data_IF_723509873919
#
_entry.id   IF_723509873919
#
_cell.length_a   1.000
_cell.length_b   1.000
_cell.length_c   1.000
_cell.angle_alpha   90.00
_cell.angle_beta   90.00
_cell.angle_gamma   90.00
#
_symmetry.space_group_name_H-M   'P 1'
#
loop_
_entity.id
_entity.type
_entity.pdbx_description
1 polymer ?
#
# COMPACT_ATOMS: atom_id res chain seq x y z
N UNK A 1 58.16 25.81 -20.20
CA UNK A 1 56.73 24.87 -19.45
C UNK A 1 56.22 26.21 -18.90
N UNK A 2 55.33 26.33 -18.96
CA UNK A 2 54.38 27.10 -17.84
C UNK A 2 53.54 26.21 -17.09
N UNK A 3 53.39 26.58 -15.77
CA UNK A 3 53.07 25.67 -14.71
C UNK A 3 51.29 25.92 -14.87
N UNK A 4 50.58 24.25 -15.12
CA UNK A 4 49.03 24.55 -15.00
C UNK A 4 48.46 25.27 -13.49
N UNK A 5 47.90 25.73 -13.49
CA UNK A 5 46.98 26.02 -12.11
C UNK A 5 45.71 25.40 -12.13
N UNK A 6 45.73 24.76 -11.61
CA UNK A 6 44.89 24.01 -11.39
C UNK A 6 43.30 24.85 -10.18
N UNK A 7 42.39 25.16 -11.31
CA UNK A 7 41.07 25.86 -10.69
C UNK A 7 40.38 24.36 -10.20
N UNK A 8 40.13 24.61 -8.69
CA UNK A 8 39.59 23.70 -7.64
C UNK A 8 38.09 24.06 -7.63
N UNK A 9 37.09 23.59 -8.83
CA UNK A 9 35.57 24.04 -8.45
C UNK A 9 35.53 23.37 -7.49
N UNK A 10 35.00 24.71 -5.97
CA UNK A 10 34.66 24.14 -5.13
C UNK A 10 32.81 23.48 -5.13
N UNK A 11 32.59 22.42 -5.48
CA UNK A 11 31.14 22.13 -5.28
C UNK A 11 30.29 22.11 -4.49
N UNK A 12 29.87 23.54 -3.94
CA UNK A 12 29.13 24.30 -3.01
C UNK A 12 27.90 22.87 -2.88
N UNK A 13 28.47 21.58 -1.69
CA UNK A 13 27.42 21.00 -1.19
C UNK A 13 26.19 22.05 -0.62
N UNK A 14 24.75 22.06 -1.17
CA UNK A 14 23.73 22.11 -0.99
C UNK A 14 23.47 21.39 0.06
N UNK A 15 23.15 21.62 1.11
CA UNK A 15 22.14 20.84 2.17
C UNK A 15 21.11 20.20 2.28
N UNK A 16 20.93 19.02 2.27
CA UNK A 16 19.19 18.10 1.43
C UNK A 16 18.39 19.63 2.72
N UNK A 17 17.18 19.85 2.47
CA UNK A 17 16.09 20.54 3.27
C UNK A 17 16.30 19.90 4.64
N UNK A 18 16.02 20.15 5.71
CA UNK A 18 15.48 19.15 6.99
C UNK A 18 14.04 18.77 6.83
N UNK A 19 13.66 17.40 7.65
CA UNK A 19 12.85 17.08 8.14
C UNK A 19 11.86 18.03 8.81
N UNK A 20 10.60 18.75 8.48
CA UNK A 20 10.28 19.55 9.41
C UNK A 20 9.04 18.27 10.24
N UNK A 21 9.11 18.11 11.68
CA UNK A 21 8.52 17.74 12.58
C UNK A 21 7.83 18.45 13.43
N UNK A 22 6.20 18.39 13.63
CA UNK A 22 5.46 19.51 14.19
C UNK A 22 4.73 18.21 15.29
N UNK A 23 4.47 18.41 16.38
CA UNK A 23 3.78 18.23 17.80
C UNK A 23 2.84 18.54 18.33
N UNK A 24 2.53 17.52 19.58
CA UNK A 24 1.61 18.12 20.09
C UNK A 24 -0.06 18.39 19.64
N UNK A 25 -1.01 19.47 20.31
CA UNK A 25 -2.10 19.50 19.82
C UNK A 25 -2.60 19.88 18.34
N UNK A 26 -1.82 20.69 17.61
CA UNK A 26 -1.91 21.06 16.33
C UNK A 26 -2.01 19.68 15.32
N UNK A 27 -0.35 18.94 15.78
CA UNK A 27 -0.64 17.42 15.04
C UNK A 27 -1.72 16.66 15.41
N UNK A 28 -1.98 16.37 16.46
CA UNK A 28 -2.91 15.70 16.83
C UNK A 28 -4.63 16.22 15.83
N UNK A 29 -5.10 17.75 16.12
CA UNK A 29 -6.39 17.76 15.37
C UNK A 29 -5.83 17.08 14.23
N UNK A 30 -4.78 17.41 13.31
CA UNK A 30 -4.77 17.35 11.77
C UNK A 30 -4.62 16.09 11.65
N UNK A 31 -4.01 15.10 12.37
CA UNK A 31 -3.90 13.66 12.17
C UNK A 31 -4.95 12.65 12.50
N UNK A 32 -5.74 12.96 13.82
CA UNK A 32 -6.92 12.07 14.22
C UNK A 32 -8.14 12.35 13.13
N UNK A 33 -8.12 13.51 12.34
CA UNK A 33 -9.06 13.45 11.24
C UNK A 33 -8.91 12.61 9.72
N UNK A 34 -7.46 12.81 10.01
CA UNK A 34 -6.91 11.62 8.48
C UNK A 34 -6.90 10.37 8.75
N UNK A 35 -7.18 9.91 10.27
CA UNK A 35 -7.36 8.65 11.10
C UNK A 35 -8.44 8.15 10.84
N UNK A 36 -9.51 8.63 10.04
CA UNK A 36 -11.31 8.59 9.95
C UNK A 36 -11.07 7.53 8.88
N UNK A 37 -11.55 6.11 9.48
CA UNK A 37 -12.25 5.02 7.98
C UNK A 37 -13.08 5.97 7.26
N UNK A 38 -13.17 6.14 5.70
CA UNK A 38 -14.24 6.28 5.06
C UNK A 38 -15.63 5.39 5.17
N UNK A 39 -16.62 6.33 5.64
CA UNK A 39 -18.01 5.16 6.10
C UNK A 39 -18.31 5.02 4.29
N UNK A 40 -18.76 3.61 4.20
CA UNK A 40 -19.53 3.08 2.76
C UNK A 40 -20.89 4.50 2.17
N UNK A 41 -20.70 4.88 1.48
CA UNK A 41 -22.37 5.39 0.87
C UNK A 41 -23.37 4.33 1.03
N UNK A 42 -24.21 4.72 2.02
CA UNK A 42 -25.55 4.00 2.23
C UNK A 42 -26.40 3.26 1.96
N UNK A 43 -26.13 3.95 0.24
CA UNK A 43 -26.74 2.84 -0.97
C UNK A 43 -26.34 1.81 -1.58
N UNK A 44 -25.16 1.22 -0.55
CA UNK A 44 -24.31 0.00 -1.26
C UNK A 44 -25.02 -0.94 -0.45
N UNK A 45 -25.83 -1.89 -0.87
CA UNK A 45 -26.66 -3.26 -0.89
C UNK A 45 -25.51 -3.77 -0.57
N UNK A 46 -25.33 -4.13 0.98
CA UNK A 46 -24.04 -5.21 1.85
C UNK A 46 -24.71 -6.43 1.44
N UNK A 47 -24.73 -7.73 1.19
CA UNK A 47 -24.39 -8.87 1.56
C UNK A 47 -23.29 -8.63 2.72
N UNK A 48 -24.17 -9.57 3.59
CA UNK A 48 -23.35 -9.44 5.00
C UNK A 48 -21.68 -9.33 4.78
N UNK A 49 -21.44 -7.83 5.24
CA UNK A 49 -19.98 -7.78 5.31
C UNK A 49 -19.26 -8.50 6.55
N UNK A 50 -17.93 -8.73 5.84
CA UNK A 50 -17.26 -9.84 6.75
C UNK A 50 -16.68 -8.44 7.37
N UNK A 51 -16.67 -8.71 9.25
CA UNK A 51 -16.36 -7.66 10.21
C UNK A 51 -15.23 -7.10 9.35
N UNK A 52 -14.91 -5.62 10.04
CA UNK A 52 -13.97 -4.94 9.93
C UNK A 52 -13.20 -4.89 8.39
N UNK A 53 -13.72 -5.24 7.46
CA UNK A 53 -13.27 -4.72 6.06
C UNK A 53 -13.82 -3.70 5.66
N UNK A 54 -13.14 -2.66 4.69
CA UNK A 54 -13.19 -1.51 4.44
C UNK A 54 -13.67 -1.36 2.94
N UNK A 55 -14.71 -1.02 2.22
CA UNK A 55 -15.02 -0.92 0.79
C UNK A 55 -14.21 0.38 0.38
N UNK A 56 -13.58 -0.29 -0.97
CA UNK A 56 -13.05 1.17 -1.69
C UNK A 56 -13.84 1.66 -2.78
N UNK A 57 -13.63 3.36 -3.06
CA UNK A 57 -14.63 3.71 -3.96
C UNK A 57 -13.65 3.89 -5.26
N UNK A 58 -14.03 4.11 -6.26
CA UNK A 58 -13.76 3.93 -7.60
C UNK A 58 -13.89 4.97 -8.25
N UNK A 59 -12.70 5.75 -9.40
CA UNK A 59 -12.69 6.69 -10.01
C UNK A 59 -13.21 6.69 -11.47
N UNK A 60 -13.63 5.72 -11.66
CA UNK A 60 -13.86 4.92 -13.46
C UNK A 60 -14.90 4.05 -13.58
N UNK A 61 -14.84 3.10 -13.98
CA UNK A 61 -15.87 2.13 -14.13
C UNK A 61 -16.30 1.28 -12.90
N UNK A 62 -15.53 0.95 -12.02
CA UNK A 62 -16.17 0.26 -10.60
C UNK A 62 -16.21 1.51 -9.89
N UNK A 63 -17.43 1.00 -9.29
CA UNK A 63 -17.78 2.13 -8.31
C UNK A 63 -17.72 2.13 -6.81
N UNK A 64 -17.82 1.42 -6.13
CA UNK A 64 -17.71 0.67 -5.01
C UNK A 64 -17.33 -0.76 -5.27
N UNK A 65 -15.81 -1.10 -4.61
CA UNK A 65 -15.62 -2.47 -4.41
C UNK A 65 -15.47 -3.34 -2.82
N UNK A 66 -15.91 -4.50 -2.50
CA UNK A 66 -15.59 -4.39 -1.04
C UNK A 66 -15.55 -6.25 -1.15
N UNK A 67 -14.61 -6.60 0.22
CA UNK A 67 -14.53 -8.21 0.35
C UNK A 67 -15.55 -8.75 1.07
N UNK A 68 -16.17 -10.01 0.62
CA UNK A 68 -17.28 -10.46 1.26
C UNK A 68 -17.13 -12.06 1.21
N UNK A 69 -18.11 -12.76 2.22
CA UNK A 69 -17.95 -13.88 2.38
C UNK A 69 -16.86 -14.96 3.48
N UNK A 70 -17.41 -14.23 4.76
CA UNK A 70 -16.60 -14.83 6.12
C UNK A 70 -16.47 -16.39 5.75
N UNK A 71 -15.21 -16.62 5.70
CA UNK A 71 -14.45 -17.90 5.91
C UNK A 71 -13.74 -18.67 6.85
N UNK A 72 -13.32 -19.30 6.85
CA UNK A 72 -12.11 -20.19 8.37
C UNK A 72 -11.74 -20.91 7.75
N UNK A 73 -11.45 -21.32 6.32
CA UNK A 73 -10.44 -22.31 5.17
C UNK A 73 -8.76 -22.43 5.46
N UNK A 74 -8.11 -20.97 5.83
CA UNK A 74 -7.12 -20.76 5.91
C UNK A 74 -6.66 -20.58 7.35
N UNK A 75 -6.22 -20.78 7.77
CA UNK A 75 -5.92 -20.32 9.85
C UNK A 75 -4.82 -19.70 9.76
N UNK A 76 -4.22 -18.78 8.96
CA UNK A 76 -3.00 -17.80 9.71
C UNK A 76 -3.91 -16.67 9.26
N UNK A 77 -3.94 -16.00 10.37
CA UNK A 77 -4.54 -15.09 11.54
C UNK A 77 -3.47 -13.66 11.27
N UNK A 78 -3.03 -13.47 10.56
CA UNK A 78 -2.25 -11.99 10.18
C UNK A 78 -2.51 -10.98 10.63
N UNK A 79 -3.95 -10.82 10.53
CA UNK A 79 -5.21 -9.42 10.43
C UNK A 79 -5.90 -9.80 11.64
N UNK A 80 -5.29 -10.74 12.93
CA UNK A 80 -6.00 -10.55 14.10
C UNK A 80 -7.28 -11.76 14.33
N UNK A 81 -7.30 -12.62 13.80
CA UNK A 81 -8.02 -13.65 13.51
C UNK A 81 -7.97 -14.29 12.21
N UNK A 82 -8.91 -15.77 12.32
CA UNK A 82 -8.80 -16.59 11.01
C UNK A 82 -10.06 -16.80 10.34
N UNK A 83 -10.73 -15.59 10.01
CA UNK A 83 -11.77 -15.45 9.72
C UNK A 83 -11.47 -14.44 8.05
N UNK A 84 -11.49 -15.01 6.87
CA UNK A 84 -11.03 -14.19 5.94
C UNK A 84 -12.21 -14.02 5.00
N UNK A 85 -11.84 -13.30 4.13
CA UNK A 85 -12.71 -13.09 2.64
C UNK A 85 -12.87 -14.23 1.46
N UNK A 86 -13.83 -14.88 1.38
CA UNK A 86 -13.91 -15.86 0.24
C UNK A 86 -14.25 -15.16 -1.31
N UNK A 87 -14.81 -14.15 -1.28
CA UNK A 87 -15.34 -13.22 -2.33
C UNK A 87 -14.51 -11.96 -2.21
N UNK A 88 -14.55 -10.88 -4.09
CA UNK A 88 -14.77 -9.30 -3.57
C UNK A 88 -16.07 -9.50 -4.91
N UNK A 89 -16.21 -8.15 -4.74
CA UNK A 89 -17.78 -7.71 -5.04
C UNK A 89 -17.38 -6.18 -5.73
N UNK A 90 -18.55 -5.85 -6.47
CA UNK A 90 -18.12 -4.82 -6.94
C UNK A 90 -19.42 -4.20 -7.57
N UNK A 91 -19.82 -3.20 -7.13
CA UNK A 91 -20.75 -2.17 -8.46
C UNK A 91 -20.41 -1.43 -9.49
N UNK A 92 -20.48 -1.80 -10.71
CA UNK A 92 -19.97 -1.20 -11.67
C UNK A 92 -20.99 -0.39 -12.68
N UNK A 93 -20.45 0.52 -12.80
CA UNK A 93 -20.86 1.89 -13.46
C UNK A 93 -21.76 1.44 -14.70
N UNK A 94 -22.81 1.81 -14.97
CA UNK A 94 -23.99 1.17 -15.44
C UNK A 94 -23.89 -0.34 -16.00
N UNK A 95 -24.22 -0.67 -15.00
CA UNK A 95 -24.36 -2.02 -14.38
C UNK A 95 -25.20 -2.61 -13.57
N UNK A 96 -26.68 -3.08 -13.56
CA UNK A 96 -27.47 -2.75 -12.49
C UNK A 96 -27.11 -3.81 -11.16
N UNK A 97 -26.64 -5.08 -11.83
CA UNK A 97 -26.08 -6.42 -10.46
C UNK A 97 -24.60 -5.95 -10.07
N UNK A 98 -24.50 -6.38 -8.69
CA UNK A 98 -23.29 -6.98 -7.93
C UNK A 98 -22.57 -7.61 -9.16
N UNK A 99 -21.39 -7.45 -9.09
CA UNK A 99 -20.66 -8.54 -9.74
C UNK A 99 -19.45 -8.91 -9.29
N UNK A 100 -19.96 -10.29 -8.70
CA UNK A 100 -19.12 -11.00 -7.81
C UNK A 100 -17.94 -11.98 -8.32
N UNK A 101 -16.78 -12.09 -7.37
CA UNK A 101 -15.66 -12.94 -7.96
C UNK A 101 -15.93 -13.92 -6.34
N UNK A 102 -15.79 -15.37 -6.35
CA UNK A 102 -15.96 -16.29 -5.47
C UNK A 102 -14.91 -16.83 -5.72
N UNK A 103 -13.74 -16.98 -4.70
CA UNK A 103 -12.05 -17.88 -5.16
C UNK A 103 -12.34 -19.33 -4.37
N UNK A 104 -11.73 -19.93 -5.06
CA UNK A 104 -11.48 -21.37 -5.01
C UNK A 104 -11.37 -21.98 -3.92
N UNK A 105 -11.64 -23.07 -3.28
CA UNK A 105 -11.56 -23.08 -1.93
C UNK A 105 -10.42 -23.35 -1.21
N UNK A 106 -9.41 -23.68 -1.81
CA UNK A 106 -7.75 -23.43 -1.71
C UNK A 106 -7.28 -21.34 -1.34
N UNK A 107 -8.02 -20.76 -1.82
CA UNK A 107 -7.47 -19.85 -1.91
C UNK A 107 -8.35 -18.63 -0.77
N UNK A 108 -8.08 -17.25 -0.25
CA UNK A 108 -9.11 -16.81 0.04
C UNK A 108 -8.08 -15.19 0.13
N UNK A 109 -8.87 -13.90 0.63
CA UNK A 109 -8.22 -12.79 0.27
C UNK A 109 -8.64 -12.34 1.96
N UNK A 110 -6.75 -12.44 2.09
CA UNK A 110 -6.20 -11.64 3.35
C UNK A 110 -5.44 -10.53 3.54
N UNK A 111 -7.05 -9.62 3.18
CA UNK A 111 -7.10 -8.10 3.23
C UNK A 111 -8.64 -8.14 4.04
N UNK A 112 -8.15 -6.83 4.31
CA UNK A 112 -9.39 -5.60 4.70
C UNK A 112 -9.83 -4.87 3.38
N UNK A 113 -8.61 -4.23 2.99
CA UNK A 113 -8.63 -2.78 2.07
C UNK A 113 -8.93 -3.48 0.32
N UNK A 114 -9.39 -3.25 -0.53
CA UNK A 114 -9.54 -3.69 -1.89
C UNK A 114 -8.64 -2.08 -2.24
N UNK A 115 -7.54 -1.95 -2.67
CA UNK A 115 -7.22 -0.74 -3.33
C UNK A 115 -7.03 -0.32 -4.94
N UNK A 116 -8.40 0.55 -5.42
CA UNK A 116 -9.00 0.79 -6.94
C UNK A 116 -8.22 1.63 -7.58
N UNK A 117 -7.02 1.19 -8.54
CA UNK A 117 -6.22 2.03 -9.31
C UNK A 117 -6.37 1.85 -10.65
N UNK A 118 -6.46 3.12 -11.41
CA UNK A 118 -6.09 2.81 -12.76
C UNK A 118 -4.43 2.53 -12.80
N UNK A 119 -4.07 1.37 -13.11
CA UNK A 119 -2.53 0.36 -13.19
C UNK A 119 -1.86 1.01 -14.61
N UNK A 120 -2.97 0.82 -15.68
CA UNK A 120 -2.39 1.03 -17.07
C UNK A 120 -2.65 2.07 -17.94
N UNK A 121 -3.43 2.76 -16.96
CA UNK A 121 -3.72 4.26 -17.62
C UNK A 121 -4.81 4.10 -19.01
N UNK A 122 -5.55 3.36 -18.89
CA UNK A 122 -6.95 3.05 -20.06
C UNK A 122 -7.84 3.76 -19.43
N UNK A 123 -8.07 4.19 -18.21
CA UNK A 123 -9.16 5.32 -17.74
C UNK A 123 -10.33 3.90 -17.34
N UNK A 124 -10.10 2.67 -16.03
CA UNK A 124 -10.38 2.02 -16.61
C UNK A 124 -9.85 1.47 -14.40
N UNK A 125 -10.63 0.73 -13.25
CA UNK A 125 -10.14 0.68 -12.14
C UNK A 125 -9.62 -0.73 -12.36
N UNK A 126 -8.33 -0.96 -11.56
CA UNK A 126 -7.56 -2.13 -11.19
C UNK A 126 -8.00 -2.27 -9.84
N UNK A 127 -8.75 -3.15 -9.35
CA UNK A 127 -8.50 -3.89 -7.80
C UNK A 127 -7.32 -4.58 -7.28
N UNK A 128 -6.82 -3.93 -6.55
CA UNK A 128 -5.42 -4.87 -5.86
C UNK A 128 -5.37 -5.14 -4.43
N UNK A 129 -5.39 -6.60 -4.24
CA UNK A 129 -5.87 -7.25 -3.13
C UNK A 129 -4.93 -8.39 -2.40
N UNK A 130 -4.70 -8.60 -1.45
CA UNK A 130 -4.11 -9.85 -1.29
C UNK A 130 -4.59 -10.85 -1.24
N UNK A 131 -4.07 -12.02 -1.94
CA UNK A 131 -4.90 -13.42 -1.89
C UNK A 131 -3.63 -14.28 -1.02
N UNK A 132 -4.34 -15.03 -0.61
CA UNK A 132 -3.33 -16.15 0.07
C UNK A 132 -4.01 -17.18 -0.20
N UNK A 133 -3.22 -18.30 -0.17
CA UNK A 133 -3.22 -20.07 -0.89
C UNK A 133 -2.21 -20.94 -0.38
N UNK A 134 -2.86 -21.92 0.46
CA UNK A 134 -2.60 -23.04 1.21
C UNK A 134 -1.25 -23.39 0.74
N UNK A 135 -0.55 -23.78 1.49
CA UNK A 135 0.91 -24.22 1.05
C UNK A 135 2.20 -23.18 0.24
N UNK A 136 1.06 -22.35 -0.11
CA UNK A 136 1.64 -21.06 -1.03
C UNK A 136 1.76 -19.84 -0.25
N UNK A 137 1.05 -19.50 0.65
CA UNK A 137 1.10 -17.87 1.55
C UNK A 137 0.76 -16.80 0.54
N UNK A 138 0.50 -15.46 0.44
CA UNK A 138 0.38 -14.58 0.06
C UNK A 138 0.93 -13.73 -1.31
N UNK A 139 -0.16 -13.72 -2.47
CA UNK A 139 0.14 -12.67 -3.61
C UNK A 139 -0.56 -11.60 -3.56
N UNK A 140 0.18 -10.63 -4.45
CA UNK A 140 -0.84 -9.53 -4.72
C UNK A 140 -1.12 -10.16 -5.68
N UNK A 141 -2.53 -9.42 -5.91
CA UNK A 141 -2.89 -9.72 -7.32
C UNK A 141 -4.29 -8.42 -7.57
N UNK A 142 -4.27 -8.13 -9.33
CA UNK A 142 -4.69 -7.11 -9.31
C UNK A 142 -6.29 -7.53 -10.24
N UNK A 143 -7.21 -7.58 -10.14
CA UNK A 143 -8.29 -7.44 -10.84
C UNK A 143 -8.93 -6.75 -11.26
N UNK A 144 -9.76 -6.67 -12.59
CA UNK A 144 -10.48 -5.45 -13.44
C UNK A 144 -11.83 -6.16 -13.63
N UNK A 145 -12.44 -4.98 -14.09
CA UNK A 145 -13.74 -5.82 -15.41
C UNK A 145 -13.77 -5.34 -16.14
N UNK A 146 -13.61 -6.55 -17.12
CA UNK A 146 -14.28 -6.94 -18.66
C UNK A 146 -16.08 -6.91 -18.73
N UNK A 147 -16.17 -6.01 -19.90
CA UNK A 147 -18.05 -5.44 -20.29
C UNK A 147 -18.15 -6.66 -21.37
N UNK A 148 -19.31 -7.35 -21.90
CA UNK A 148 -19.92 -7.67 -22.82
C UNK A 148 -21.15 -7.07 -22.63
N UNK A 149 -21.41 -6.36 -23.78
CA UNK A 149 -22.90 -5.34 -23.42
C UNK A 149 -23.25 -5.33 -22.60
N UNK A 150 -24.66 -5.55 -21.66
CA UNK A 150 -24.92 -4.93 -20.57
C UNK A 150 -24.02 -6.07 -19.00
N UNK A 151 -23.48 -7.06 -19.23
CA UNK A 151 -22.51 -7.87 -18.75
C UNK A 151 -21.27 -7.39 -18.54
N UNK A 152 -21.04 -7.62 -17.05
CA UNK A 152 -19.67 -7.34 -16.53
C UNK A 152 -19.06 -8.32 -15.80
N UNK A 153 -17.90 -8.92 -15.61
CA UNK A 153 -17.20 -10.12 -14.77
C UNK A 153 -15.95 -9.54 -14.28
N UNK A 154 -15.14 -10.32 -13.70
CA UNK A 154 -13.98 -9.94 -12.90
C UNK A 154 -13.03 -11.06 -13.50
N UNK A 155 -11.91 -10.49 -13.86
CA UNK A 155 -10.48 -11.01 -14.76
C UNK A 155 -9.37 -10.72 -13.86
N UNK A 156 -8.77 -11.61 -13.45
CA UNK A 156 -7.31 -11.65 -13.04
C UNK A 156 -6.34 -11.14 -13.87
N UNK A 157 -5.67 -10.06 -14.09
CA UNK A 157 -4.96 -8.96 -15.17
C UNK A 157 -3.76 -9.50 -14.36
N UNK A 158 -3.34 -9.04 -12.98
CA UNK A 158 -1.95 -9.64 -12.39
C UNK A 158 -1.89 -10.22 -11.42
N UNK A 159 -0.80 -10.90 -11.19
CA UNK A 159 -0.52 -11.76 -9.77
C UNK A 159 1.29 -11.83 -10.01
N UNK A 160 1.77 -11.57 -8.56
CA UNK A 160 2.95 -11.63 -7.79
C UNK A 160 3.50 -13.44 -7.92
N UNK A 161 4.24 -13.28 -7.53
CA UNK A 161 5.06 -15.07 -7.09
C UNK A 161 4.46 -15.09 -5.40
N UNK A 162 4.30 -16.07 -5.39
CA UNK A 162 3.62 -16.17 -3.76
C UNK A 162 4.59 -16.00 -3.23
N UNK A 163 4.68 -15.27 -2.02
CA UNK A 163 5.89 -14.89 -0.73
C UNK A 163 5.76 -16.43 0.47
N UNK A 164 5.50 -17.59 -0.19
CA UNK A 164 5.80 -19.02 0.73
C UNK A 164 5.21 -19.28 1.67
N UNK A 165 5.21 -20.12 2.25
CA UNK A 165 3.95 -20.89 3.14
C UNK A 165 3.64 -20.37 4.17
N UNK A 166 2.19 -19.91 4.84
CA UNK A 166 2.15 -18.83 5.95
C UNK A 166 2.88 -17.64 6.19
N UNK A 167 3.40 -16.95 4.78
CA UNK A 167 3.89 -15.54 4.63
C UNK A 167 2.44 -15.11 3.94
N UNK A 168 2.98 -13.56 4.33
CA UNK A 168 1.99 -12.44 4.11
C UNK A 168 2.66 -10.88 3.74
N UNK A 169 2.28 -10.22 3.06
CA UNK A 169 2.47 -9.13 2.29
C UNK A 169 1.42 -8.18 2.72
N UNK A 170 1.96 -6.67 3.26
CA UNK A 170 0.73 -5.42 3.08
C UNK A 170 1.26 -4.53 2.04
N UNK A 171 0.50 -4.61 1.14
CA UNK A 171 0.66 -3.27 0.17
C UNK A 171 0.35 -1.79 0.93
N UNK A 172 1.48 -0.81 0.10
CA UNK A 172 1.24 0.38 0.24
C UNK A 172 0.65 0.99 -0.58
N UNK A 173 0.80 1.27 -1.59
CA UNK A 173 -0.25 1.70 -3.06
C UNK A 173 0.55 1.35 -3.90
N UNK A 174 -0.14 2.42 -5.02
CA UNK A 174 0.31 2.80 -6.45
C UNK A 174 1.14 3.82 -6.46
N UNK A 175 2.11 3.95 -7.50
CA UNK A 175 2.32 5.65 -7.74
C UNK A 175 3.45 5.40 -9.07
N UNK A 176 3.67 6.13 -9.98
CA UNK A 176 4.65 6.24 -10.90
C UNK A 176 6.37 6.17 -10.16
N UNK A 177 6.72 5.53 -10.02
CA UNK A 177 8.30 5.21 -8.98
C UNK A 177 9.79 5.91 -10.16
N UNK A 178 9.22 5.22 -11.62
CA UNK A 178 10.68 5.42 -12.49
C UNK A 178 10.36 6.34 -13.58
N UNK A 179 9.18 6.94 -13.30
CA UNK A 179 9.35 8.11 -14.60
C UNK A 179 8.49 8.11 -15.55
N UNK A 180 8.51 6.67 -15.90
CA UNK A 180 7.86 6.45 -17.31
C UNK A 180 6.22 6.61 -17.66
N UNK A 181 5.40 7.24 -16.57
CA UNK A 181 4.14 7.52 -16.98
C UNK A 181 3.11 6.39 -16.42
N UNK A 182 3.94 5.18 -16.13
CA UNK A 182 3.10 4.04 -15.75
C UNK A 182 3.01 3.64 -14.22
N UNK A 183 1.72 3.27 -13.44
CA UNK A 183 2.22 2.84 -12.13
C UNK A 183 2.82 1.57 -11.91
N UNK A 184 3.58 1.44 -10.65
CA UNK A 184 4.03 0.70 -10.12
C UNK A 184 3.54 0.37 -8.61
N UNK A 185 3.51 -1.14 -8.03
CA UNK A 185 2.77 -1.17 -6.89
C UNK A 185 4.11 -1.74 -5.84
N UNK A 186 3.82 -0.92 -5.01
CA UNK A 186 4.75 -1.07 -3.29
C UNK A 186 3.70 -1.63 -2.44
N UNK A 187 5.04 -2.73 -2.03
CA UNK A 187 4.33 -3.65 -0.54
C UNK A 187 5.50 -4.02 0.00
N UNK A 188 5.60 -4.54 1.29
CA UNK A 188 6.40 -4.82 2.12
C UNK A 188 5.50 -6.62 2.40
N UNK A 189 6.60 -7.13 1.73
CA UNK A 189 6.54 -8.41 2.20
C UNK A 189 7.45 -8.93 3.83
N UNK A 190 6.85 -10.56 4.26
CA UNK A 190 7.09 -10.58 5.89
C UNK A 190 6.96 -9.55 6.68
N UNK A 191 6.26 -8.27 6.94
CA UNK A 191 6.22 -7.52 8.02
C UNK A 191 6.67 -7.80 9.05
N UNK A 192 6.88 -8.81 9.72
CA UNK A 192 7.38 -9.31 11.15
C UNK A 192 8.51 -10.08 11.51
N UNK A 193 8.63 -10.26 10.14
CA UNK A 193 9.84 -11.66 10.50
C UNK A 193 11.54 -11.24 9.56
N UNK A 194 11.12 -10.04 9.06
CA UNK A 194 12.48 -8.78 8.13
C UNK A 194 11.97 -7.90 7.23
N UNK A 195 10.95 -8.17 6.84
CA UNK A 195 10.40 -6.88 6.03
C UNK A 195 11.24 -6.66 5.00
N UNK A 196 10.34 -6.98 4.02
CA UNK A 196 11.06 -6.64 2.68
C UNK A 196 10.35 -5.96 1.64
N UNK A 197 10.55 -4.30 1.71
CA UNK A 197 9.81 -3.16 0.30
C UNK A 197 10.36 -3.53 -0.60
N UNK A 198 9.29 -4.05 -1.26
CA UNK A 198 9.29 -4.40 -2.99
C UNK A 198 8.46 -3.74 -3.58
N UNK A 199 8.94 -3.28 -5.11
CA UNK A 199 8.55 -2.70 -6.13
C UNK A 199 7.99 -3.51 -7.12
N UNK A 200 7.11 -3.52 -7.42
CA UNK A 200 6.33 -4.31 -8.42
C UNK A 200 6.00 -3.73 -9.64
N UNK A 201 6.27 -3.76 -11.06
CA UNK A 201 5.67 -3.19 -12.21
C UNK A 201 4.43 -4.12 -12.79
N UNK A 202 3.74 -3.44 -13.19
CA UNK A 202 2.50 -4.07 -13.71
C UNK A 202 2.83 -4.47 -14.83
N UNK A 203 3.45 -5.82 -15.32
CA UNK A 203 3.09 -6.20 -16.91
C UNK A 203 2.36 -7.47 -16.99
N UNK A 204 1.15 -7.16 -16.64
CA UNK A 204 0.33 -8.42 -17.48
C UNK A 204 0.78 -9.51 -18.36
N UNK A 205 0.91 -10.84 -18.04
CA UNK A 205 -0.27 -11.10 -16.62
C UNK A 205 0.97 -11.44 -15.17
N UNK A 206 1.47 -10.73 -15.27
CA UNK A 206 2.70 -10.70 -14.05
C UNK A 206 2.98 -9.16 -13.45
N UNK A 207 3.13 -9.44 -11.61
CA UNK A 207 3.91 -8.32 -11.20
C UNK A 207 5.04 -8.30 -10.95
N UNK A 208 5.78 -7.88 -12.17
CA UNK A 208 7.32 -8.12 -11.69
C UNK A 208 8.49 -7.23 -10.59
N UNK A 209 8.58 -8.05 -9.95
CA UNK A 209 9.85 -7.20 -9.79
C UNK A 209 10.62 -6.30 -10.09
N UNK A 210 10.57 -4.95 -9.88
CA UNK A 210 11.96 -4.66 -9.79
C UNK A 210 13.19 -4.55 -9.00
N UNK A 211 12.34 -4.01 -7.74
CA UNK A 211 13.80 -4.18 -6.44
C UNK A 211 12.95 -4.19 -5.21
N UNK A 212 14.18 -4.56 -4.34
CA UNK A 212 13.52 -5.07 -3.01
C UNK A 212 14.91 -3.92 -2.31
N UNK A 213 14.45 -3.84 -0.54
CA UNK A 213 15.35 -3.62 0.29
C UNK A 213 14.60 -3.83 1.40
N UNK A 214 15.67 -4.39 2.21
CA UNK A 214 15.18 -5.19 3.29
C UNK A 214 15.15 -3.83 4.52
N UNK A 215 14.67 -4.57 6.22
CA UNK A 215 14.88 -4.06 7.15
C UNK A 215 13.68 -2.97 7.44
N UNK A 216 12.55 -2.61 6.68
CA UNK A 216 11.42 -2.16 6.87
C UNK A 216 10.18 -3.16 7.29
N UNK A 217 9.26 -2.38 8.38
CA UNK A 217 7.70 -2.89 8.49
C UNK A 217 6.95 -2.26 8.23
N UNK A 218 5.78 -2.73 8.19
CA UNK A 218 4.56 -1.79 8.05
C UNK A 218 3.21 -2.62 8.43
N UNK A 219 3.44 -3.63 9.65
CA UNK A 219 2.33 -4.53 10.24
C UNK A 219 2.75 -5.05 11.23
N UNK A 220 1.82 -5.35 12.29
CA UNK A 220 2.18 -5.80 13.55
C UNK A 220 1.39 -7.26 13.50
N UNK A 221 2.16 -8.69 13.33
CA UNK A 221 1.40 -9.61 13.25
C UNK A 221 -0.06 -9.35 15.08
N UNK A 222 -1.00 -10.36 13.93
CA UNK A 222 -2.21 -10.25 14.77
C UNK A 222 -3.17 -8.61 15.08
N UNK A 223 -2.34 -7.81 14.47
CA UNK A 223 -2.95 -6.37 14.49
C UNK A 223 -3.77 -6.29 12.78
N UNK A 224 -5.27 -6.05 13.25
CA UNK A 224 -6.31 -5.86 12.24
C UNK A 224 -5.31 -4.44 11.45
N UNK A 225 -4.68 -3.28 11.95
CA UNK A 225 -4.09 -2.06 11.37
C UNK A 225 -3.18 -2.02 10.06
N UNK A 226 -3.54 -2.16 8.99
CA UNK A 226 -2.97 -2.17 8.11
C UNK A 226 -1.64 -0.90 7.64
N UNK A 227 -2.53 0.38 8.13
CA UNK A 227 -2.00 1.51 7.93
C UNK A 227 -0.29 1.97 8.73
N UNK A 228 0.16 1.41 8.45
CA UNK A 228 1.86 1.68 9.18
C UNK A 228 2.59 1.69 8.06
N UNK A 229 2.55 2.32 7.16
CA UNK A 229 3.25 2.60 6.06
C UNK A 229 2.35 4.23 5.17
N UNK A 230 3.24 4.71 4.34
CA UNK A 230 2.40 6.13 3.29
C UNK A 230 3.04 6.47 2.18
N UNK A 231 2.45 6.49 1.06
CA UNK A 231 2.95 7.12 -0.12
C UNK A 231 3.28 8.49 0.05
N UNK A 232 3.95 9.87 -0.44
CA UNK A 232 4.13 10.46 -0.21
C UNK A 232 4.53 10.76 -1.81
N UNK A 233 3.75 11.77 -2.66
CA UNK A 233 3.66 12.44 -3.73
C UNK A 233 5.38 13.40 -4.06
N UNK A 234 5.99 13.67 -4.60
CA UNK A 234 6.79 14.63 -4.34
C UNK A 234 7.39 15.03 -5.65
N UNK A 235 7.73 16.45 -6.38
CA UNK A 235 8.55 17.02 -7.62
C UNK A 235 9.85 15.86 -8.19
N UNK A 236 10.38 15.39 -7.33
CA UNK A 236 11.86 14.49 -7.44
C UNK A 236 11.13 12.97 -7.74
N UNK A 237 9.79 12.48 -7.53
CA UNK A 237 9.37 10.99 -7.24
C UNK A 237 8.51 10.81 -5.96
N UNK A 238 7.69 9.71 -6.41
CA UNK A 238 7.31 9.12 -5.05
C UNK A 238 8.52 8.87 -3.74
N UNK A 239 7.59 8.80 -3.18
CA UNK A 239 8.33 8.82 -1.82
C UNK A 239 7.62 7.32 -0.71
N UNK A 240 7.80 6.06 -0.22
CA UNK A 240 7.99 5.58 0.69
C UNK A 240 7.91 6.06 2.07
N UNK A 241 7.33 6.33 2.67
CA UNK A 241 7.80 6.03 4.15
C UNK A 241 6.66 4.72 5.17
N UNK A 242 7.81 4.51 5.88
CA UNK A 242 7.73 3.53 6.39
C UNK A 242 8.62 3.14 7.79
N UNK A 243 8.17 2.67 8.69
CA UNK A 243 9.23 1.78 9.93
C UNK A 243 10.21 1.49 9.80
N UNK A 244 11.34 0.87 10.14
CA UNK A 244 11.94 -0.01 10.61
C UNK A 244 11.53 -1.12 11.31
N UNK A 245 12.02 -2.47 11.36
CA UNK A 245 11.59 -3.50 11.88
C UNK A 245 11.38 -3.40 13.37
N UNK A 246 12.13 -2.55 14.11
CA UNK A 246 12.29 -2.11 15.22
C UNK A 246 11.12 -0.90 15.68
N UNK A 247 9.94 -0.71 14.79
CA UNK A 247 9.39 1.02 14.75
C UNK A 247 9.83 1.95 15.61
N UNK A 248 10.94 2.30 15.62
CA UNK A 248 11.67 3.26 16.43
C UNK A 248 11.91 4.51 15.62
N UNK A 249 12.18 3.82 14.17
CA UNK A 249 13.06 4.98 13.48
C UNK A 249 11.98 5.47 12.17
N UNK A 250 11.74 5.64 11.65
CA UNK A 250 10.69 6.20 10.01
C UNK A 250 12.07 6.53 9.27
N UNK A 251 11.85 5.54 8.05
CA UNK A 251 12.41 5.58 6.92
C UNK A 251 11.69 5.92 5.92
N UNK A 252 12.52 6.61 4.65
CA UNK A 252 12.17 6.93 3.70
C UNK A 252 13.03 6.68 2.51
N UNK A 253 12.51 5.53 1.61
CA UNK A 253 12.64 5.57 0.30
C UNK A 253 12.24 6.03 -0.63
N UNK A 254 12.92 6.63 -1.52
CA UNK A 254 12.58 6.65 -2.86
C UNK A 254 13.06 5.86 -4.21
N UNK A 255 12.67 5.51 -5.42
CA UNK A 255 13.14 4.73 -6.23
C UNK A 255 13.97 5.66 -7.20
N UNK A 256 15.35 5.13 -7.31
CA UNK A 256 16.50 5.97 -8.01
C UNK A 256 17.44 4.88 -9.10
N UNK A 257 17.64 4.99 -9.99
CA UNK A 257 18.33 4.28 -10.42
C UNK A 257 18.30 2.47 -10.94
N UNK A 258 17.29 2.53 -11.00
CA UNK A 258 16.80 1.01 -10.77
C UNK A 258 16.91 0.31 -9.24
N UNK A 259 16.94 1.28 -8.23
CA UNK A 259 17.07 0.97 -7.03
C UNK A 259 16.27 1.85 -5.94
N UNK A 260 16.37 1.55 -4.91
CA UNK A 260 15.27 1.47 -3.57
C UNK A 260 16.87 2.62 -3.08
N UNK A 261 16.80 3.90 -3.11
CA UNK A 261 17.21 4.94 -2.14
C UNK A 261 16.68 5.57 -0.89
N UNK A 262 17.47 6.04 0.00
CA UNK A 262 16.83 6.46 0.93
C UNK A 262 16.63 8.38 0.42
N UNK A 263 15.51 8.66 0.65
CA UNK A 263 15.25 10.22 0.18
C UNK A 263 15.03 11.01 0.94
N UNK A 264 15.49 10.66 2.30
CA UNK A 264 16.10 11.61 3.38
C UNK A 264 16.54 10.55 4.60
N UNK A 265 17.27 11.44 5.45
CA UNK A 265 17.65 10.82 6.68
C UNK A 265 16.66 10.03 7.15
N UNK A 266 16.62 8.67 7.61
CA UNK A 266 15.76 8.00 8.76
C UNK A 266 16.24 8.68 10.27
N UNK A 267 14.52 9.05 10.26
CA UNK A 267 14.05 9.34 11.62
C UNK A 267 13.90 8.95 12.86
N UNK A 268 14.59 9.19 14.25
CA UNK A 268 14.50 8.61 15.17
C UNK A 268 13.45 9.17 15.63
N UNK A 269 12.57 8.57 16.40
CA UNK A 269 11.06 8.75 17.48
C UNK A 269 11.48 8.37 18.64
N UNK A 270 10.33 8.85 19.40
CA UNK A 270 10.37 9.33 20.73
C UNK A 270 9.79 7.94 21.40
N UNK A 271 9.01 6.93 20.45
CA UNK A 271 8.00 6.12 20.82
C UNK A 271 8.31 5.45 19.73
N UNK A 272 7.47 4.07 20.11
CA UNK A 272 6.94 3.25 18.54
C UNK A 272 6.07 3.17 17.58
N UNK A 273 6.11 3.54 16.64
CA UNK A 273 4.93 3.82 15.48
C UNK A 273 3.91 2.58 15.12
N UNK A 274 2.51 3.34 15.25
CA UNK A 274 1.11 2.36 15.47
C UNK A 274 0.37 2.49 14.16
N UNK A 275 0.71 4.27 13.87
CA UNK A 275 -0.11 3.87 12.29
C UNK A 275 1.15 4.98 11.58
N UNK A 276 1.00 5.25 10.32
CA UNK A 276 1.46 5.87 9.68
C UNK A 276 0.33 6.40 8.57
N UNK A 277 0.27 7.35 7.95
CA UNK A 277 -1.06 8.05 7.33
C UNK A 277 -0.43 9.06 6.22
N UNK A 278 -0.82 8.99 4.90
CA UNK A 278 -0.46 10.01 3.98
C UNK A 278 -1.40 11.09 4.01
N UNK A 279 -0.85 12.35 4.07
CA UNK A 279 -2.08 13.66 3.92
C UNK A 279 -1.00 14.63 2.95
N UNK A 280 -1.63 14.71 1.44
CA UNK A 280 -0.32 15.62 0.52
C UNK A 280 0.45 15.36 0.91
N UNK A 281 1.61 16.39 0.63
CA UNK A 281 3.23 16.46 1.12
C UNK A 281 3.34 16.17 2.32
N UNK A 282 2.88 15.46 3.33
CA UNK A 282 2.90 15.46 4.79
C UNK A 282 2.37 13.93 5.49
N UNK A 283 3.07 13.47 6.46
CA UNK A 283 2.38 12.17 6.84
C UNK A 283 2.17 12.68 8.62
N UNK A 284 0.82 11.89 8.90
CA UNK A 284 0.87 11.54 10.19
C UNK A 284 1.33 10.68 10.68
N UNK A 285 2.44 10.18 11.70
CA UNK A 285 2.63 8.94 12.55
C UNK A 285 2.10 9.36 13.96
N UNK A 286 1.49 8.18 14.27
CA UNK A 286 0.79 7.93 15.46
C UNK A 286 1.65 6.67 16.42
N UNK A 287 2.35 7.33 17.85
CA UNK A 287 3.14 6.74 18.06
C UNK A 287 2.44 5.70 19.54
N UNK A 288 3.16 5.08 20.03
CA UNK A 288 2.68 4.10 21.13
C UNK A 288 2.30 4.81 21.99
N UNK A 289 1.30 5.08 22.76
CA UNK A 289 0.72 6.41 23.91
C UNK A 289 -0.25 7.24 23.51
N UNK A 290 -0.46 7.11 22.25
CA UNK A 290 -1.25 7.96 21.15
C UNK A 290 -0.84 9.24 21.14
N UNK A 291 0.43 9.65 21.13
CA UNK A 291 0.60 10.84 20.69
C UNK A 291 0.79 10.97 18.96
N UNK A 292 0.67 12.26 18.44
CA UNK A 292 0.79 12.64 16.68
C UNK A 292 2.23 13.05 16.61
N UNK A 293 2.67 12.66 15.40
CA UNK A 293 3.90 13.62 14.70
C UNK A 293 3.03 14.12 13.40
N UNK A 294 3.30 15.36 12.75
CA UNK A 294 3.18 15.33 11.96
C UNK A 294 4.82 16.03 10.95
N UNK A 295 4.98 15.17 9.93
CA UNK A 295 6.14 15.26 9.11
C UNK A 295 6.03 15.82 7.77
N UNK A 296 6.87 17.25 7.20
CA UNK A 296 7.15 17.09 6.06
C UNK A 296 8.49 16.64 5.56
N UNK A 297 8.10 15.29 4.77
CA UNK A 297 9.22 15.51 3.54
C UNK A 297 10.22 17.18 3.18
N UNK A 298 11.11 17.29 2.65
CA UNK A 298 11.89 17.87 2.29
C UNK A 298 11.75 17.86 0.41
#
# INVERSE_FOLDING_TARGET
MPALVGMLLAATARSAPALEVTRGQMAREVCTAAASVPSAPADAVQPVPLPDTVPAIGEHDIRIAWLAGPDSRYSHAALGNDIHAASLHATVRGTREVVNLVLPQDRVFEDRIPRLVDLDGDGRDEVVVVESRAGRGASLVAYGIERSGHAAAWVERARSDPVGSMRWLNPIGAADFDGDGRLELASVTTPHIGGVLTLYRYAPPRLEVLGRTEGVSNHRFGSPEQRLSALLARPDGPVVVVPDQAFSRLLFHGWARGAWRPAAPALPLPGKVERVLGLDETVCVELAGGDWLRITAP
#
